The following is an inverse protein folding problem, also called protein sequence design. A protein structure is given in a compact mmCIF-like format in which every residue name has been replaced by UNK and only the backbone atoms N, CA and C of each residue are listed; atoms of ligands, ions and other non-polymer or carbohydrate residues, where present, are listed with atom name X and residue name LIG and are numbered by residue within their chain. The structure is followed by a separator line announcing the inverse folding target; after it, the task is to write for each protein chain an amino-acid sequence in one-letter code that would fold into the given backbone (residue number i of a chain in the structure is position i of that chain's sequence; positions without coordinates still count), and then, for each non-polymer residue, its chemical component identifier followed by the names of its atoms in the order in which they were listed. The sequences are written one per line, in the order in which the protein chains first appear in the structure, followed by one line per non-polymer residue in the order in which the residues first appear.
data_IF_491299692268
#
_entry.id   IF_491299692268
#
_cell.length_a   1.000
_cell.length_b   1.000
_cell.length_c   1.000
_cell.angle_alpha   90.00
_cell.angle_beta   90.00
_cell.angle_gamma   90.00
#
_symmetry.space_group_name_H-M   'P 1'
#
loop_
_entity.id
_entity.type
_entity.pdbx_description
1 polymer ?
#
# COMPACT_ATOMS: atom_id res chain seq x y z
N UNK A 1 -135.48 4.02 -37.54
CA UNK A 1 -134.29 4.83 -37.15
C UNK A 1 -133.02 4.81 -36.10
N UNK A 2 -133.40 4.78 -35.34
CA UNK A 2 -132.94 4.59 -34.07
C UNK A 2 -132.12 3.14 -34.09
N UNK A 3 -132.15 2.48 -34.25
CA UNK A 3 -131.40 0.71 -34.54
C UNK A 3 -130.52 0.89 -35.37
N UNK A 4 -130.21 1.59 -36.69
CA UNK A 4 -129.30 1.85 -37.59
C UNK A 4 -127.98 2.68 -36.80
N UNK A 5 -128.70 3.55 -36.24
CA UNK A 5 -127.40 4.30 -35.89
C UNK A 5 -126.89 3.50 -34.32
N UNK A 6 -127.48 3.16 -33.45
CA UNK A 6 -126.92 2.18 -32.60
C UNK A 6 -125.65 0.93 -32.84
N UNK A 7 -126.19 0.30 -34.05
CA UNK A 7 -125.74 -0.10 -35.71
C UNK A 7 -124.26 0.26 -35.87
N UNK A 8 -123.97 1.96 -36.10
CA UNK A 8 -123.06 2.48 -36.38
C UNK A 8 -122.20 2.83 -35.62
N UNK A 9 -122.67 3.29 -34.27
CA UNK A 9 -121.94 3.12 -32.80
C UNK A 9 -121.10 1.89 -32.49
N UNK A 10 -121.82 0.58 -32.55
CA UNK A 10 -121.81 -0.24 -32.14
C UNK A 10 -120.28 -0.54 -32.91
N UNK A 11 -120.54 -0.79 -34.50
CA UNK A 11 -119.13 -1.03 -35.38
C UNK A 11 -118.31 0.37 -35.07
N UNK A 12 -118.84 1.46 -35.02
CA UNK A 12 -117.11 2.16 -34.55
C UNK A 12 -116.43 1.73 -33.24
N UNK A 13 -117.58 1.27 -31.93
CA UNK A 13 -116.47 1.04 -31.22
C UNK A 13 -115.96 -0.19 -31.08
N UNK A 14 -116.18 -1.11 -31.94
CA UNK A 14 -115.88 -2.20 -32.46
C UNK A 14 -114.43 -2.58 -32.93
N UNK A 15 -114.24 -1.28 -34.21
CA UNK A 15 -113.14 -0.49 -35.17
C UNK A 15 -112.33 -0.10 -34.15
N UNK A 16 -112.18 0.86 -32.81
CA UNK A 16 -111.45 1.49 -31.70
C UNK A 16 -111.29 0.56 -30.73
N UNK A 17 -111.51 -0.93 -30.37
CA UNK A 17 -111.37 -1.99 -29.34
C UNK A 17 -110.16 -2.69 -30.61
N UNK A 18 -110.44 -2.96 -32.07
CA UNK A 18 -109.57 -3.49 -32.76
C UNK A 18 -108.19 -2.58 -32.64
N UNK A 19 -108.37 -1.45 -32.81
CA UNK A 19 -106.82 -0.47 -33.08
C UNK A 19 -106.12 -0.15 -31.58
N UNK A 20 -107.15 -0.57 -30.72
CA UNK A 20 -106.66 -0.57 -29.28
C UNK A 20 -106.13 -1.72 -28.83
N UNK A 21 -106.64 -2.93 -29.24
CA UNK A 21 -105.82 -4.43 -28.94
C UNK A 21 -104.68 -4.05 -30.09
N UNK A 22 -104.17 -4.05 -31.20
CA UNK A 22 -103.11 -4.22 -31.98
C UNK A 22 -101.99 -2.75 -31.12
N UNK A 23 -102.54 -1.81 -30.97
CA UNK A 23 -101.32 -1.19 -30.26
C UNK A 23 -101.04 -1.34 -28.77
N UNK A 24 -101.77 -2.23 -27.98
CA UNK A 24 -101.30 -3.16 -26.88
C UNK A 24 -100.51 -3.97 -27.19
N UNK A 25 -100.74 -4.99 -28.60
CA UNK A 25 -100.02 -6.08 -28.73
C UNK A 25 -98.57 -5.58 -29.31
N UNK A 26 -98.43 -3.90 -29.52
CA UNK A 26 -97.26 -3.28 -30.34
C UNK A 26 -96.44 -3.02 -29.00
N UNK A 27 -97.36 -2.31 -28.04
CA UNK A 27 -96.32 -1.82 -27.00
C UNK A 27 -95.98 -2.79 -26.09
N UNK A 28 -96.82 -4.00 -25.77
CA UNK A 28 -96.14 -5.38 -25.30
C UNK A 28 -95.09 -5.88 -26.30
N UNK A 29 -95.02 -5.69 -27.25
CA UNK A 29 -93.62 -6.35 -27.66
C UNK A 29 -92.63 -5.13 -27.87
N UNK A 30 -92.80 -3.80 -27.62
CA UNK A 30 -91.59 -2.96 -27.57
C UNK A 30 -91.31 -2.99 -25.87
N UNK A 31 -92.22 -3.70 -25.17
CA UNK A 31 -91.89 -3.70 -23.72
C UNK A 31 -90.40 -4.46 -23.45
N UNK A 32 -90.94 -5.91 -23.79
CA UNK A 32 -89.76 -7.02 -24.10
C UNK A 32 -88.83 -6.80 -24.58
N UNK A 33 -88.63 -6.05 -25.81
CA UNK A 33 -87.57 -5.30 -26.93
C UNK A 33 -86.34 -4.90 -25.74
N UNK A 34 -87.13 -4.04 -24.82
CA UNK A 34 -86.69 -2.71 -23.97
C UNK A 34 -86.39 -3.36 -22.83
N UNK A 35 -86.49 -3.92 -22.58
CA UNK A 35 -86.16 -4.95 -21.50
C UNK A 35 -84.93 -5.93 -21.52
N UNK A 36 -84.94 -6.51 -23.21
CA UNK A 36 -83.82 -7.53 -23.70
C UNK A 36 -82.81 -6.15 -23.69
N UNK A 37 -82.97 -5.26 -24.11
CA UNK A 37 -81.82 -4.03 -24.13
C UNK A 37 -81.66 -3.76 -22.88
N UNK A 38 -82.29 -3.34 -22.13
CA UNK A 38 -81.41 -3.32 -21.01
C UNK A 38 -80.71 -4.49 -20.12
N UNK A 39 -81.52 -5.35 -19.95
CA UNK A 39 -80.29 -6.72 -19.95
C UNK A 39 -79.31 -6.86 -20.19
N UNK A 40 -78.82 -6.65 -21.52
CA UNK A 40 -78.13 -6.33 -22.43
C UNK A 40 -76.94 -5.24 -22.03
N UNK A 41 -77.19 -4.10 -21.77
CA UNK A 41 -76.51 -2.88 -21.41
C UNK A 41 -76.00 -2.80 -20.12
N UNK A 42 -76.81 -3.90 -18.59
CA UNK A 42 -76.68 -4.07 -17.64
C UNK A 42 -75.30 -5.01 -17.40
N UNK A 43 -75.24 -6.22 -18.28
CA UNK A 43 -74.40 -6.88 -18.71
C UNK A 43 -73.17 -6.33 -18.99
N UNK A 44 -72.81 -5.96 -19.64
CA UNK A 44 -71.76 -5.15 -20.07
C UNK A 44 -71.69 -3.46 -19.25
N UNK A 45 -72.43 -3.81 -18.48
CA UNK A 45 -72.03 -2.42 -17.88
C UNK A 45 -71.25 -3.25 -16.49
N UNK A 46 -71.74 -4.63 -16.22
CA UNK A 46 -71.06 -5.41 -15.28
C UNK A 46 -69.51 -5.74 -15.87
N UNK A 47 -69.33 -6.22 -16.88
CA UNK A 47 -68.13 -6.23 -17.61
C UNK A 47 -67.08 -5.33 -17.82
N UNK A 48 -67.67 -4.17 -17.93
CA UNK A 48 -66.55 -2.97 -17.94
C UNK A 48 -65.98 -2.82 -16.47
N UNK A 49 -67.09 -3.09 -15.12
CA UNK A 49 -66.49 -3.11 -13.73
C UNK A 49 -65.82 -3.96 -13.43
N UNK A 50 -65.98 -5.23 -14.20
CA UNK A 50 -64.94 -6.23 -13.85
C UNK A 50 -63.54 -6.12 -14.41
N UNK A 51 -63.82 -5.52 -15.76
CA UNK A 51 -62.52 -5.07 -16.00
C UNK A 51 -61.87 -3.61 -15.64
N UNK A 52 -62.56 -3.11 -15.28
CA UNK A 52 -61.97 -1.67 -14.53
C UNK A 52 -61.00 -2.14 -13.18
N UNK A 53 -62.20 -3.58 -12.53
CA UNK A 53 -61.03 -3.87 -11.39
C UNK A 53 -59.97 -4.49 -11.87
N UNK A 54 -59.77 -5.44 -13.02
CA UNK A 54 -58.08 -6.40 -13.24
C UNK A 54 -57.53 -5.14 -13.58
N UNK A 55 -58.03 -3.75 -14.10
CA UNK A 55 -56.82 -3.13 -14.16
C UNK A 55 -56.23 -2.07 -13.37
N UNK A 56 -57.12 -1.54 -12.14
CA UNK A 56 -56.83 -1.31 -11.09
C UNK A 56 -55.15 -1.79 -10.39
N UNK A 57 -56.32 -3.52 -9.92
CA UNK A 57 -55.13 -4.69 -9.50
C UNK A 57 -53.72 -4.70 -10.01
N UNK A 58 -53.49 -4.38 -11.54
CA UNK A 58 -52.51 -4.64 -12.38
C UNK A 58 -51.78 -3.52 -12.32
N UNK A 59 -52.55 -2.17 -12.24
CA UNK A 59 -51.72 -1.25 -11.84
C UNK A 59 -51.54 -0.71 -10.56
N UNK A 60 -51.66 -1.18 -9.16
CA UNK A 60 -51.31 -0.79 -7.96
C UNK A 60 -50.19 -2.58 -8.15
N UNK A 61 -49.85 -4.00 -8.67
CA UNK A 61 -48.62 -4.76 -8.72
C UNK A 61 -47.35 -3.58 -9.59
N UNK A 62 -48.12 -2.98 -10.50
CA UNK A 62 -46.93 -2.23 -11.06
C UNK A 62 -46.34 -0.87 -10.50
N UNK A 63 -47.15 -0.38 -9.81
CA UNK A 63 -46.71 0.20 -8.48
C UNK A 63 -45.58 -0.03 -7.93
N UNK A 64 -45.95 -1.26 -7.16
CA UNK A 64 -45.36 -1.70 -6.30
C UNK A 64 -44.01 -2.24 -6.79
N UNK A 65 -44.01 -2.57 -7.97
CA UNK A 65 -42.37 -3.35 -8.41
C UNK A 65 -41.80 -2.09 -8.94
N UNK A 66 -42.30 -1.07 -9.66
CA UNK A 66 -41.72 0.03 -9.61
C UNK A 66 -41.16 0.83 -8.20
N UNK A 67 -41.72 0.45 -7.19
CA UNK A 67 -40.93 1.08 -5.95
C UNK A 67 -39.92 0.20 -5.62
N UNK A 68 -39.82 -1.12 -5.72
CA UNK A 68 -39.11 -2.32 -5.35
C UNK A 68 -37.91 -1.87 -6.45
N UNK A 69 -38.14 -1.16 -7.27
CA UNK A 69 -36.74 -1.57 -8.52
C UNK A 69 -36.13 0.05 -8.40
N UNK A 70 -36.97 1.04 -7.45
CA UNK A 70 -35.89 2.17 -6.99
C UNK A 70 -35.28 1.89 -5.92
N UNK A 71 -35.90 1.62 -4.75
CA UNK A 71 -35.18 0.95 -3.53
C UNK A 71 -33.57 -0.03 -3.95
N UNK A 72 -33.94 -1.08 -5.09
CA UNK A 72 -32.44 -1.84 -5.46
C UNK A 72 -31.69 -0.82 -6.25
N UNK A 73 -32.47 0.59 -7.15
CA UNK A 73 -31.42 1.20 -7.54
C UNK A 73 -30.58 2.07 -6.79
N UNK A 74 -31.41 2.66 -5.66
CA UNK A 74 -30.57 3.37 -4.55
C UNK A 74 -30.00 2.31 -3.84
N UNK A 75 -30.05 1.14 -3.43
CA UNK A 75 -28.93 0.34 -3.10
C UNK A 75 -27.93 0.58 -3.78
N UNK A 76 -27.66 0.03 -5.60
CA UNK A 76 -26.78 -0.14 -6.23
C UNK A 76 -25.83 1.45 -6.21
N UNK A 77 -26.50 2.49 -6.18
CA UNK A 77 -25.85 3.92 -6.02
C UNK A 77 -24.88 3.81 -4.85
N UNK A 78 -25.96 3.39 -3.75
CA UNK A 78 -24.78 3.65 -2.64
C UNK A 78 -23.30 2.63 -2.39
N UNK A 79 -23.64 1.71 -2.99
CA UNK A 79 -22.47 0.49 -2.89
C UNK A 79 -21.76 0.72 -4.07
N UNK A 80 -21.90 1.11 -5.25
CA UNK A 80 -21.02 1.98 -5.99
C UNK A 80 -20.33 3.34 -5.43
N UNK A 81 -20.92 4.09 -4.14
CA UNK A 81 -20.14 4.99 -3.76
C UNK A 81 -19.02 4.66 -2.72
N UNK A 82 -19.45 3.49 -2.25
CA UNK A 82 -18.56 2.69 -1.35
C UNK A 82 -17.56 2.34 -1.76
N UNK A 83 -17.73 1.54 -3.20
CA UNK A 83 -16.36 1.03 -4.36
C UNK A 83 -15.38 1.96 -4.61
N UNK A 84 -16.19 3.15 -5.10
CA UNK A 84 -15.56 4.10 -5.43
C UNK A 84 -14.70 4.69 -4.96
N UNK A 85 -14.68 4.83 -2.95
CA UNK A 85 -14.01 5.44 -1.92
C UNK A 85 -12.62 4.38 -1.80
N UNK A 86 -13.26 2.97 -1.97
CA UNK A 86 -12.39 1.82 -1.33
C UNK A 86 -11.17 2.24 -2.29
N UNK A 87 -11.35 1.82 -3.54
CA UNK A 87 -10.97 2.30 -4.99
C UNK A 87 -9.66 3.50 -4.68
N UNK A 88 -10.19 4.51 -4.07
CA UNK A 88 -9.33 5.73 -4.00
C UNK A 88 -8.69 5.80 -3.19
N UNK A 89 -8.28 4.84 -1.79
CA UNK A 89 -8.11 4.48 -0.28
C UNK A 89 -7.18 3.76 -1.01
N UNK A 90 -7.16 2.55 -1.66
CA UNK A 90 -6.29 1.60 -2.09
C UNK A 90 -5.24 2.05 -3.05
N UNK A 91 -5.47 2.75 -3.86
CA UNK A 91 -4.67 4.31 -5.07
C UNK A 91 -3.34 4.53 -4.56
N UNK A 92 -4.35 5.10 -3.11
CA UNK A 92 -3.21 5.87 -2.51
C UNK A 92 -2.26 5.35 -1.45
N UNK A 93 -2.88 4.16 -0.97
CA UNK A 93 -1.92 3.21 0.10
C UNK A 93 -0.84 2.47 -1.34
N UNK A 94 -0.93 2.49 -2.64
CA UNK A 94 -0.37 2.00 -3.53
C UNK A 94 1.11 2.71 -3.55
N UNK A 95 0.65 4.36 -4.03
CA UNK A 95 1.42 5.49 -3.79
C UNK A 95 2.52 5.16 -2.96
N UNK A 96 1.81 5.17 -1.89
CA UNK A 96 2.63 5.56 -0.39
C UNK A 96 3.57 4.24 -0.20
N UNK A 97 3.12 2.90 -0.43
CA UNK A 97 3.95 1.68 -0.23
C UNK A 97 5.12 1.70 -1.54
N UNK A 98 4.74 2.27 -3.05
CA UNK A 98 5.66 2.54 -4.20
C UNK A 98 7.31 3.46 -3.17
N UNK A 99 6.34 4.87 -2.41
CA UNK A 99 7.36 5.54 -2.36
C UNK A 99 8.31 4.91 -1.29
N UNK A 100 7.81 4.15 -0.22
CA UNK A 100 8.59 3.01 0.98
C UNK A 100 9.77 2.35 -0.26
N UNK A 101 9.55 1.40 -1.25
CA UNK A 101 9.92 0.85 -1.65
C UNK A 101 10.95 1.25 -2.04
N UNK A 102 11.04 2.50 -3.46
CA UNK A 102 11.95 3.47 -3.72
C UNK A 102 13.08 4.13 -2.82
N UNK A 103 12.03 4.18 -1.48
CA UNK A 103 13.11 4.60 -0.54
C UNK A 103 14.52 3.71 0.06
N UNK A 104 13.47 2.44 0.63
CA UNK A 104 14.16 1.43 0.50
C UNK A 104 15.32 0.64 -0.14
N UNK A 105 15.17 0.87 -1.41
CA UNK A 105 15.78 0.57 -2.81
C UNK A 105 17.23 1.18 -2.67
N UNK A 106 16.88 2.50 -2.41
CA UNK A 106 18.20 3.57 -2.21
C UNK A 106 18.90 3.27 -0.95
N UNK A 107 18.53 2.86 0.07
CA UNK A 107 19.16 2.45 0.93
C UNK A 107 19.72 1.59 1.25
N UNK A 108 19.22 0.37 0.96
CA UNK A 108 19.97 -0.64 0.35
C UNK A 108 21.14 -0.80 -0.74
N UNK A 109 21.04 -0.07 -1.77
CA UNK A 109 22.13 -0.02 -2.52
C UNK A 109 22.91 1.26 -1.94
N UNK A 110 22.85 2.22 -1.77
CA UNK A 110 24.11 2.43 -0.41
C UNK A 110 24.68 2.20 0.25
N UNK A 111 24.04 1.11 1.30
CA UNK A 111 24.43 0.40 1.91
C UNK A 111 25.55 -0.76 1.25
N UNK A 112 24.97 -1.33 0.34
CA UNK A 112 25.57 -2.23 -0.34
C UNK A 112 27.03 -1.41 -1.37
N UNK A 113 26.76 -0.39 -1.85
CA UNK A 113 28.43 0.53 -2.15
C UNK A 113 29.16 0.14 -0.87
N UNK A 114 28.86 0.63 0.35
CA UNK A 114 29.20 1.29 1.68
C UNK A 114 30.30 -0.20 2.21
N UNK A 115 29.46 -1.31 1.72
CA UNK A 115 30.11 -2.87 2.32
C UNK A 115 31.09 -3.41 0.85
N UNK A 116 31.17 -3.15 0.06
CA UNK A 116 31.92 -3.12 -1.12
C UNK A 116 33.40 -2.30 -0.78
N UNK A 117 32.75 -1.51 -0.64
CA UNK A 117 34.19 0.12 0.11
C UNK A 117 34.80 -0.76 0.91
N UNK A 118 34.34 -1.28 2.24
CA UNK A 118 34.81 -1.89 3.46
C UNK A 118 35.78 -3.03 3.18
N UNK A 119 34.87 -4.07 2.40
CA UNK A 119 35.73 -5.09 2.09
C UNK A 119 36.65 -5.10 1.09
N UNK A 120 37.07 -3.69 0.12
CA UNK A 120 38.29 -3.75 -0.33
C UNK A 120 39.38 -2.87 0.49
N UNK A 121 38.64 -1.99 1.39
CA UNK A 121 39.67 -1.46 2.33
C UNK A 121 40.32 -2.80 3.36
N UNK A 122 39.61 -3.48 3.85
CA UNK A 122 40.13 -4.91 4.34
C UNK A 122 40.65 -5.48 3.86
N UNK A 123 40.98 -5.78 2.41
CA UNK A 123 41.45 -6.88 1.46
C UNK A 123 43.10 -5.87 1.53
N UNK A 124 43.14 -4.53 1.06
CA UNK A 124 43.85 -4.00 0.99
C UNK A 124 45.24 -3.86 1.96
N UNK A 125 44.70 -3.56 3.19
CA UNK A 125 45.04 -3.87 4.76
C UNK A 125 45.79 -5.30 4.86
N UNK A 126 45.04 -6.54 4.68
CA UNK A 126 45.27 -7.58 4.70
C UNK A 126 46.49 -7.89 3.66
N UNK A 127 46.73 -7.43 2.17
CA UNK A 127 47.67 -7.08 1.47
C UNK A 127 49.03 -6.20 2.24
N UNK A 128 48.60 -5.36 2.81
CA UNK A 128 49.57 -4.46 3.38
C UNK A 128 50.81 -5.08 3.91
N UNK A 129 50.25 -5.67 4.98
CA UNK A 129 50.20 -6.56 6.06
C UNK A 129 50.85 -7.55 5.91
N UNK A 130 50.58 -8.85 4.97
CA UNK A 130 51.13 -9.56 4.20
C UNK A 130 52.74 -9.33 3.64
N UNK A 131 52.45 -8.54 3.12
CA UNK A 131 53.70 -7.34 2.00
C UNK A 131 54.53 -7.22 3.28
N UNK A 132 54.61 -6.55 4.65
CA UNK A 132 55.25 -6.15 5.73
C UNK A 132 55.88 -7.17 6.33
N UNK A 133 55.24 -8.16 6.80
CA UNK A 133 55.47 -9.29 6.96
C UNK A 133 57.00 -10.31 6.62
N UNK A 134 56.44 -10.21 5.11
CA UNK A 134 57.16 -10.71 4.26
C UNK A 134 58.53 -10.38 4.20
N UNK A 135 58.53 -8.84 3.88
CA UNK A 135 59.68 -8.40 4.26
C UNK A 135 60.85 -8.32 4.77
N UNK A 136 60.13 -8.34 6.30
CA UNK A 136 60.71 -8.35 7.59
C UNK A 136 61.30 -9.32 7.67
N UNK A 137 60.52 -10.85 7.37
CA UNK A 137 60.96 -12.11 7.46
C UNK A 137 62.53 -12.23 6.47
N UNK A 138 62.32 -11.69 5.22
CA UNK A 138 63.28 -11.18 4.53
C UNK A 138 64.65 -10.76 4.91
N UNK A 139 64.51 -9.56 5.70
CA UNK A 139 65.34 -8.51 6.38
C UNK A 139 66.06 -9.40 7.34
N UNK A 140 65.42 -9.88 8.40
CA UNK A 140 65.59 -11.11 9.31
C UNK A 140 66.80 -12.00 8.83
N UNK A 141 66.25 -12.87 7.57
CA UNK A 141 67.31 -14.14 6.63
C UNK A 141 67.90 -13.34 6.22
N UNK A 142 68.42 -12.08 5.94
CA UNK A 142 69.32 -11.48 4.96
C UNK A 142 70.52 -10.90 6.15
N UNK A 143 69.60 -10.48 7.16
CA UNK A 143 70.79 -9.75 8.40
C UNK A 143 71.43 -11.03 8.74
N UNK A 144 70.72 -12.27 8.89
CA UNK A 144 70.92 -13.95 9.68
C UNK A 144 72.59 -14.35 8.74
N UNK A 145 72.52 -14.00 7.60
CA UNK A 145 73.49 -14.49 6.52
C UNK A 145 74.66 -13.56 6.32
N UNK A 146 74.38 -11.82 6.52
CA UNK A 146 75.10 -10.72 6.22
C UNK A 146 75.97 -11.10 7.69
N UNK A 147 75.54 -11.82 9.30
CA UNK A 147 76.17 -11.73 10.17
C UNK A 147 77.04 -12.79 10.08
N UNK A 148 76.86 -13.77 9.00
CA UNK A 148 77.83 -15.16 9.15
C UNK A 148 79.54 -14.58 8.28
N UNK A 149 78.94 -13.83 6.95
CA UNK A 149 79.68 -13.33 5.84
C UNK A 149 80.83 -12.89 6.11
N UNK A 150 80.49 -11.35 7.00
CA UNK A 150 81.13 -10.46 7.37
C UNK A 150 82.32 -10.34 7.79
N UNK A 151 83.52 -10.21 7.40
CA UNK A 151 84.88 -10.49 7.90
C UNK A 151 85.64 -9.37 9.17
N UNK A 152 84.79 -8.24 9.26
CA UNK A 152 84.98 -6.89 9.74
C UNK A 152 83.90 -7.13 11.65
N UNK A 153 84.71 -7.04 12.54
CA UNK A 153 84.68 -7.33 13.53
C UNK A 153 83.67 -6.17 13.90
N UNK A 154 83.55 -4.67 13.75
CA UNK A 154 82.71 -3.74 13.76
C UNK A 154 81.41 -3.92 13.12
N UNK A 155 81.27 -3.93 11.90
CA UNK A 155 80.59 -4.58 11.49
C UNK A 155 79.24 -5.48 11.88
N UNK A 156 80.21 -6.95 12.39
CA UNK A 156 79.98 -7.92 13.13
C UNK A 156 79.29 -7.67 14.74
N UNK A 157 79.64 -7.46 14.83
CA UNK A 157 78.90 -6.05 16.19
C UNK A 157 77.64 -5.58 16.03
N UNK A 158 77.59 -4.54 15.24
CA UNK A 158 76.42 -4.15 14.38
C UNK A 158 75.47 -4.99 14.14
N UNK A 159 75.40 -5.93 13.49
CA UNK A 159 74.28 -6.79 12.82
C UNK A 159 74.45 -7.35 14.26
N UNK A 160 74.99 -7.55 14.79
CA UNK A 160 74.55 -8.55 16.14
C UNK A 160 73.64 -7.45 17.25
N UNK A 161 74.00 -6.26 17.52
CA UNK A 161 73.31 -5.33 18.15
C UNK A 161 71.61 -5.35 17.10
N UNK A 162 71.83 -4.72 15.81
CA UNK A 162 70.64 -5.16 15.20
C UNK A 162 69.22 -6.14 15.50
N UNK A 163 70.11 -7.02 15.23
CA UNK A 163 69.60 -8.59 15.65
C UNK A 163 68.71 -9.07 16.94
N UNK A 164 69.82 -8.43 18.10
CA UNK A 164 69.14 -8.39 19.14
C UNK A 164 67.87 -7.30 19.78
N UNK A 165 68.22 -5.89 18.89
CA UNK A 165 67.08 -5.18 19.12
C UNK A 165 66.05 -5.55 18.54
N UNK A 166 66.33 -6.18 17.18
CA UNK A 166 65.16 -6.83 16.47
C UNK A 166 63.98 -8.24 17.56
N UNK A 167 64.89 -8.41 18.77
CA UNK A 167 64.34 -9.60 19.88
C UNK A 167 63.76 -8.61 20.95
N UNK A 168 64.28 -7.28 21.32
CA UNK A 168 63.74 -6.93 22.19
C UNK A 168 62.45 -5.74 22.20
N UNK A 169 61.55 -5.71 22.41
CA UNK A 169 60.53 -4.83 22.54
C UNK A 169 60.22 -4.12 21.54
N UNK A 170 59.42 -4.23 20.36
CA UNK A 170 59.26 -2.96 19.65
C UNK A 170 58.93 -1.84 20.04
N UNK A 171 59.78 -0.61 19.61
CA UNK A 171 59.57 0.71 19.45
C UNK A 171 58.53 1.52 19.48
N UNK A 172 57.33 1.61 20.23
CA UNK A 172 55.92 2.05 20.24
C UNK A 172 56.18 2.95 19.07
N UNK A 173 56.87 4.26 18.40
CA UNK A 173 56.64 4.89 17.56
C UNK A 173 56.82 4.60 16.26
N UNK A 174 57.64 3.17 16.54
CA UNK A 174 57.76 2.41 14.73
C UNK A 174 56.79 1.43 14.54
N UNK A 175 56.03 1.11 15.72
CA UNK A 175 55.31 0.33 15.66
C UNK A 175 53.68 1.18 14.86
N UNK A 176 53.72 2.29 15.42
CA UNK A 176 52.35 3.28 15.05
C UNK A 176 52.64 3.76 13.81
N UNK A 177 53.77 4.32 13.37
CA UNK A 177 54.54 4.62 12.35
C UNK A 177 54.17 3.84 10.79
N UNK A 178 54.19 2.54 11.15
CA UNK A 178 54.25 1.48 10.42
C UNK A 178 52.70 0.91 10.41
N UNK A 179 51.91 0.99 11.55
CA UNK A 179 50.76 0.61 11.19
C UNK A 179 49.99 1.90 10.89
N UNK A 180 50.08 3.13 10.86
CA UNK A 180 50.09 4.29 9.98
C UNK A 180 49.90 4.21 8.23
N UNK A 181 50.94 3.65 8.05
CA UNK A 181 51.46 3.48 6.61
C UNK A 181 50.77 2.65 6.89
N UNK A 182 50.43 1.29 7.19
CA UNK A 182 49.75 0.07 6.54
C UNK A 182 47.93 0.79 6.04
N UNK A 183 47.32 1.19 7.48
CA UNK A 183 46.12 2.37 6.87
C UNK A 183 46.11 3.42 6.15
N UNK A 184 46.70 4.09 5.94
CA UNK A 184 47.11 4.71 4.75
C UNK A 184 46.98 3.88 3.15
N UNK A 185 47.72 3.16 3.15
CA UNK A 185 47.80 1.41 2.04
C UNK A 185 46.44 1.15 2.05
N UNK A 186 45.52 1.27 2.72
CA UNK A 186 44.20 0.88 3.01
C UNK A 186 43.34 2.04 2.89
N UNK A 187 43.48 3.07 2.23
CA UNK A 187 42.43 4.54 2.47
C UNK A 187 42.05 4.30 3.76
N UNK A 188 42.51 4.22 4.85
CA UNK A 188 42.05 4.80 6.23
C UNK A 188 43.20 5.71 6.74
N UNK A 189 42.58 7.07 6.94
CA UNK A 189 43.44 7.94 7.59
C UNK A 189 43.17 7.73 8.67
N UNK A 190 44.42 7.81 9.61
CA UNK A 190 44.11 7.79 11.06
C UNK A 190 45.18 8.65 11.76
N UNK A 191 44.83 8.70 13.12
CA UNK A 191 46.07 9.77 13.81
C UNK A 191 45.55 8.90 15.73
N UNK A 192 47.09 8.97 16.15
CA UNK A 192 47.15 8.49 17.42
C UNK A 192 46.92 9.94 18.19
N UNK A 193 46.04 9.65 19.36
CA UNK A 193 45.87 10.45 20.30
C UNK A 193 47.31 10.81 21.56
N UNK A 194 47.22 11.77 22.03
CA UNK A 194 48.11 11.68 23.34
C UNK A 194 48.97 10.73 24.14
N UNK A 195 47.44 9.80 24.43
CA UNK A 195 47.44 8.74 25.17
C UNK A 195 48.06 6.94 24.36
N UNK A 196 48.03 7.17 22.83
CA UNK A 196 48.18 6.29 21.97
C UNK A 196 47.02 5.48 21.52
N UNK A 197 46.04 6.30 21.56
CA UNK A 197 44.72 5.46 20.90
C UNK A 197 44.45 5.98 19.69
N UNK A 198 43.82 5.20 18.76
CA UNK A 198 43.92 5.18 17.47
C UNK A 198 42.33 6.00 17.12
N UNK A 199 42.71 7.03 16.77
CA UNK A 199 41.29 7.44 16.19
C UNK A 199 41.25 7.54 14.67
N UNK A 200 40.50 7.16 13.75
CA UNK A 200 39.95 7.18 12.60
C UNK A 200 39.76 8.65 12.01
N UNK A 201 40.56 9.77 11.24
CA UNK A 201 39.52 10.84 10.94
C UNK A 201 39.07 10.82 9.31
N UNK A 202 39.72 9.54 8.42
CA UNK A 202 38.97 9.88 7.59
C UNK A 202 39.18 8.36 6.39
N UNK A 203 37.83 8.00 5.85
CA UNK A 203 37.86 7.03 5.03
C UNK A 203 37.90 7.54 3.55
N UNK A 204 39.17 7.27 2.86
CA UNK A 204 39.31 8.11 1.79
C UNK A 204 39.55 6.70 0.72
N UNK A 205 38.89 7.05 -0.41
CA UNK A 205 38.94 5.90 -1.56
C UNK A 205 40.58 6.09 -2.09
N UNK A 206 40.83 5.10 -2.10
CA UNK A 206 42.21 5.09 -2.47
C UNK A 206 41.82 4.38 -3.94
N UNK A 207 41.27 5.54 -4.76
CA UNK A 207 41.31 5.36 -6.19
C UNK A 207 42.73 5.00 -6.59
N UNK A 208 43.00 3.67 -6.61
CA UNK A 208 44.37 3.67 -7.65
C UNK A 208 43.64 3.22 -8.90
N UNK A 209 43.76 4.44 -10.03
CA UNK A 209 43.36 4.55 -11.48
C UNK A 209 44.60 3.91 -12.23
N UNK A 210 44.69 3.03 -12.74
CA UNK A 210 45.52 2.49 -12.98
C UNK A 210 45.44 2.77 -14.65
N UNK A 211 46.38 4.05 -14.96
CA UNK A 211 46.63 4.70 -16.06
C UNK A 211 46.86 3.72 -17.32
N UNK A 212 45.86 2.88 -17.90
CA UNK A 212 45.79 2.65 -19.21
C UNK A 212 44.93 2.94 -19.63
N UNK A 213 44.76 3.65 -20.41
CA UNK A 213 43.86 4.54 -21.37
C UNK A 213 42.55 4.03 -22.06
N UNK A 214 41.48 4.36 -21.42
CA UNK A 214 40.31 4.81 -22.28
C UNK A 214 39.15 5.44 -21.95
N UNK A 215 38.34 5.83 -22.57
CA UNK A 215 37.83 7.17 -22.54
C UNK A 215 36.41 7.27 -22.01
N UNK A 216 35.96 8.27 -21.02
CA UNK A 216 34.91 8.85 -20.91
C UNK A 216 34.07 8.07 -20.18
N UNK A 217 34.21 8.88 -18.50
CA UNK A 217 32.96 9.38 -18.24
C UNK A 217 32.88 10.38 -17.40
N UNK A 218 32.75 11.40 -17.19
CA UNK A 218 32.80 12.64 -16.27
C UNK A 218 31.01 12.76 -15.45
N UNK A 219 31.87 12.23 -14.50
CA UNK A 219 30.36 12.09 -13.23
C UNK A 219 31.51 12.28 -11.91
N UNK A 220 31.39 13.71 -11.75
CA UNK A 220 32.04 14.49 -10.80
C UNK A 220 30.80 14.17 -9.66
N UNK A 221 31.67 13.00 -8.92
CA UNK A 221 30.80 13.44 -7.26
C UNK A 221 31.43 13.95 -6.45
N UNK A 222 30.98 15.55 -6.18
CA UNK A 222 31.22 15.96 -5.02
C UNK A 222 30.53 15.77 -4.24
N UNK A 223 31.32 15.12 -2.77
CA UNK A 223 30.43 14.91 -1.78
C UNK A 223 30.36 15.69 -0.61
N UNK A 224 29.63 16.71 -0.67
CA UNK A 224 29.59 17.75 0.58
C UNK A 224 29.36 16.93 2.29
N UNK A 225 30.09 17.13 2.86
CA UNK A 225 30.57 16.91 4.37
C UNK A 225 29.13 17.55 4.88
N UNK A 226 29.20 16.06 5.79
CA UNK A 226 27.94 16.45 7.11
C UNK A 226 28.79 16.47 8.16
N UNK A 227 28.85 17.31 9.07
CA UNK A 227 29.35 16.91 10.48
C UNK A 227 28.74 16.02 10.90
N UNK A 228 29.37 14.45 12.06
CA UNK A 228 28.47 14.44 12.89
C UNK A 228 28.71 14.91 14.31
N UNK A 229 27.16 15.79 14.59
CA UNK A 229 27.12 15.79 15.87
C UNK A 229 26.76 14.56 16.37
N UNK A 230 27.28 14.56 17.63
CA UNK A 230 26.91 13.19 18.90
C UNK A 230 25.86 13.53 19.50
N UNK A 231 24.62 12.96 19.64
CA UNK A 231 23.57 12.60 20.69
C UNK A 231 22.70 11.24 20.53
N UNK A 232 23.14 10.41 21.19
CA UNK A 232 21.93 9.16 21.40
C UNK A 232 22.08 8.49 22.30
N UNK A 233 21.75 8.95 23.80
CA UNK A 233 21.42 8.05 24.91
C UNK A 233 20.10 7.17 24.21
N UNK A 234 20.61 6.10 24.58
CA UNK A 234 19.76 4.91 24.69
C UNK A 234 20.29 4.38 26.35
N UNK A 235 19.86 4.60 27.16
CA UNK A 235 20.06 3.33 28.57
C UNK A 235 18.91 2.52 28.67
N UNK A 236 19.16 1.19 28.84
CA UNK A 236 18.31 0.20 29.17
C UNK A 236 18.39 -0.45 30.85
N UNK A 237 17.04 -0.89 31.12
CA UNK A 237 16.83 -1.38 32.49
C UNK A 237 17.90 -1.52 34.14
N UNK A 238 17.17 -1.00 35.29
CA UNK A 238 17.37 -1.72 36.10
C UNK A 238 15.81 -1.87 36.69
N UNK A 239 15.53 -3.43 37.66
CA UNK A 239 14.33 -3.69 38.40
C UNK A 239 13.88 -2.91 39.24
N UNK A 240 12.80 -2.60 39.78
CA UNK A 240 12.64 -2.47 41.58
C UNK A 240 11.25 -3.12 41.58
N UNK A 241 10.91 -4.21 42.09
CA UNK A 241 9.60 -5.25 42.33
C UNK A 241 9.27 -4.10 43.85
N UNK A 242 8.50 -3.45 44.05
CA UNK A 242 7.62 -3.81 45.35
C UNK A 242 5.80 -3.55 45.28
N UNK A 243 5.24 -4.72 45.74
CA UNK A 243 3.94 -4.95 46.33
C UNK A 243 3.43 -3.39 46.74
N UNK A 244 1.88 -3.51 46.10
CA UNK A 244 0.69 -3.11 47.24
C UNK A 244 -0.44 -3.53 46.52
N UNK A 245 -1.36 -4.88 47.00
CA UNK A 245 -2.76 -5.44 46.50
C UNK A 245 -3.60 -4.55 47.46
N UNK A 246 -4.76 -3.87 46.40
CA UNK A 246 -5.95 -3.39 47.23
C UNK A 246 -6.31 -1.89 47.65
N UNK A 247 -7.05 -1.14 47.62
CA UNK A 247 -8.92 -1.93 47.66
C UNK A 247 -9.81 -0.81 46.80
N UNK A 248 -10.66 -1.73 46.49
CA UNK A 248 -11.99 -1.00 45.78
C UNK A 248 -12.80 -0.29 46.75
N UNK A 249 -13.73 0.50 46.20
CA UNK A 249 -15.28 1.39 46.85
C UNK A 249 -14.94 2.54 46.81
N UNK A 250 -15.59 3.30 45.76
CA UNK A 250 -16.55 4.10 45.98
C UNK A 250 -17.66 4.73 45.01
N UNK A 251 -19.01 4.27 45.55
CA UNK A 251 -20.40 4.25 45.14
C UNK A 251 -20.57 5.81 44.90
N UNK A 252 -20.85 6.21 44.18
CA UNK A 252 -22.32 7.33 43.91
C UNK A 252 -23.51 7.04 42.81
N UNK A 253 -24.46 6.65 43.68
CA UNK A 253 -25.54 6.83 42.86
C UNK A 253 -26.05 8.20 43.21
N UNK A 254 -26.87 8.84 42.25
CA UNK A 254 -28.31 8.71 41.92
C UNK A 254 -28.10 9.52 40.63
#
# INVERSE_FOLDING_TARGET
MAEAKFAQQIAGMVAELGDLRKSDAAQKNEIENLRAQNDFHANEAQMLRDLRILYEAKLEQKDSEILGLHVLLDKVKVDAGIYRDDLSELRKQLKDLQAKYESSQKQFCASEAKLTRRNLQVANLICALRRKVSANRISVVALRAAYKIIPSLEQKAQCKRILSMARKLPHKTGIESEMKECLGDAGLLISFDKNGAMVLRQSVEVVKVPVDGSKELDESIIIVEKDADNNGDYACDQNSQQNVKKDEDVQMSV
#
